data_IF_022654164335
#
_entry.id   IF_022654164335
#
_cell.length_a   1.000
_cell.length_b   1.000
_cell.length_c   1.000
_cell.angle_alpha   90.00
_cell.angle_beta   90.00
_cell.angle_gamma   90.00
#
_symmetry.space_group_name_H-M   'P 1'
#
loop_
_entity.id
_entity.type
_entity.pdbx_description
1 polymer ?
#
# COMPACT_ATOMS: atom_id res chain seq x y z
N UNK A 1 6.94 -24.54 32.02
CA UNK A 1 8.05 -23.49 31.31
C UNK A 1 7.40 -23.06 30.14
N UNK A 2 6.33 -21.56 30.04
CA UNK A 2 5.88 -21.47 29.29
C UNK A 2 6.34 -19.96 29.11
N UNK A 3 7.47 -19.30 28.19
CA UNK A 3 8.02 -18.28 28.25
C UNK A 3 6.76 -17.68 27.34
N UNK A 4 6.12 -16.65 27.83
CA UNK A 4 4.75 -15.52 27.12
C UNK A 4 5.82 -14.29 26.89
N UNK A 5 6.34 -14.48 25.99
CA UNK A 5 6.63 -12.89 24.79
C UNK A 5 5.56 -12.09 24.73
N UNK A 6 5.92 -11.08 26.29
CA UNK A 6 5.50 -9.81 26.55
C UNK A 6 5.57 -8.90 25.34
N UNK A 7 4.18 -9.04 24.19
CA UNK A 7 4.62 -7.01 23.86
C UNK A 7 4.63 -6.36 24.17
N UNK A 8 5.98 -6.01 24.23
CA UNK A 8 6.29 -4.17 24.57
C UNK A 8 5.08 -3.71 24.20
N UNK A 9 4.80 -2.93 25.37
CA UNK A 9 3.51 -1.75 25.08
C UNK A 9 4.11 -0.50 24.74
N UNK A 10 3.11 0.23 23.53
CA UNK A 10 3.93 1.33 22.88
C UNK A 10 4.29 3.07 24.06
N UNK A 11 4.69 2.51 25.30
CA UNK A 11 5.06 3.66 26.16
C UNK A 11 6.50 3.47 26.23
N UNK A 12 7.15 2.60 25.65
CA UNK A 12 8.39 1.92 26.49
C UNK A 12 9.34 1.86 25.62
N UNK A 13 9.10 2.12 24.07
CA UNK A 13 10.29 1.89 22.87
C UNK A 13 11.19 3.37 22.81
N UNK A 14 12.55 3.12 22.68
CA UNK A 14 13.68 4.12 23.09
C UNK A 14 13.65 4.20 20.98
N UNK A 15 13.41 5.60 20.79
CA UNK A 15 13.30 5.84 19.60
C UNK A 15 14.45 6.25 18.96
N UNK A 16 15.50 6.17 20.00
CA UNK A 16 17.00 6.30 19.56
C UNK A 16 17.59 5.09 18.43
N UNK A 17 16.96 4.36 19.14
CA UNK A 17 17.04 2.76 18.02
C UNK A 17 15.83 2.42 16.78
N UNK A 18 16.75 2.09 15.56
CA UNK A 18 15.95 2.25 14.73
C UNK A 18 14.92 1.16 14.42
N UNK A 19 15.14 -0.10 15.15
CA UNK A 19 14.03 -0.89 15.51
C UNK A 19 12.78 -0.49 16.00
N UNK A 20 13.05 -0.31 16.99
CA UNK A 20 12.04 0.81 17.60
C UNK A 20 11.15 1.88 17.09
N UNK A 21 12.01 2.56 16.06
CA UNK A 21 11.50 3.72 15.23
C UNK A 21 10.65 3.29 14.05
N UNK A 22 11.20 1.99 13.66
CA UNK A 22 10.54 1.34 12.38
C UNK A 22 8.98 0.68 13.22
N UNK A 23 9.14 0.28 14.17
CA UNK A 23 7.48 -0.25 14.77
C UNK A 23 6.93 0.86 15.46
N UNK A 24 7.61 2.01 15.69
CA UNK A 24 6.78 3.21 15.95
C UNK A 24 5.82 3.58 14.93
N UNK A 25 6.48 3.88 13.48
CA UNK A 25 5.79 4.13 12.70
C UNK A 25 4.75 3.29 11.94
N UNK A 26 4.99 2.14 12.31
CA UNK A 26 3.65 1.03 11.54
C UNK A 26 2.74 1.57 12.44
N UNK A 27 3.05 1.30 13.51
CA UNK A 27 1.87 1.37 14.49
C UNK A 27 1.58 2.56 14.58
N UNK A 28 1.59 3.82 14.28
CA UNK A 28 1.46 5.24 14.42
C UNK A 28 0.45 5.42 13.53
N UNK A 29 1.27 5.11 12.05
CA UNK A 29 0.76 5.54 10.64
C UNK A 29 0.20 4.60 9.74
N UNK A 30 0.02 2.91 10.64
CA UNK A 30 0.02 1.86 9.75
C UNK A 30 0.67 1.40 8.74
N UNK A 31 0.32 0.32 8.49
CA UNK A 31 1.32 -0.62 7.13
C UNK A 31 0.31 -0.27 5.94
N UNK A 32 0.77 -1.67 4.96
CA UNK A 32 -0.11 -1.69 4.23
C UNK A 32 -1.47 -1.30 3.59
N UNK A 33 -1.87 -0.92 2.61
CA UNK A 33 -3.35 -0.73 2.15
C UNK A 33 -4.07 -1.56 1.91
N UNK A 34 -3.75 -2.64 1.25
CA UNK A 34 -4.48 -3.95 1.44
C UNK A 34 -4.66 -4.64 2.69
N UNK A 35 -3.63 -4.70 4.13
CA UNK A 35 -4.12 -4.98 4.81
C UNK A 35 -5.32 -4.44 5.35
N UNK A 36 -5.36 -3.05 5.75
CA UNK A 36 -6.38 -2.21 6.01
C UNK A 36 -7.44 -2.40 5.12
N UNK A 37 -7.73 -2.91 4.03
CA UNK A 37 -8.94 -3.56 3.40
C UNK A 37 -8.88 -5.05 3.22
N UNK A 38 -8.60 -5.64 4.54
CA UNK A 38 -8.68 -6.71 4.67
C UNK A 38 -8.43 -7.98 3.56
N UNK A 39 -7.18 -7.50 2.91
CA UNK A 39 -6.71 -8.28 1.78
C UNK A 39 -5.46 -8.44 1.99
N UNK A 40 -5.08 -10.53 1.92
CA UNK A 40 -3.91 -10.83 2.56
C UNK A 40 -3.40 -11.66 1.17
N UNK A 41 -2.77 -10.60 0.37
CA UNK A 41 -2.16 -10.77 -0.93
C UNK A 41 -1.19 -12.35 -0.76
N UNK A 42 -0.57 -12.57 0.50
CA UNK A 42 0.10 -13.81 0.66
C UNK A 42 -0.48 -15.10 0.45
N UNK A 43 -1.98 -15.09 -0.04
CA UNK A 43 -3.12 -15.66 0.10
C UNK A 43 -3.67 -16.82 -1.38
N UNK A 44 -2.97 -16.02 -1.90
CA UNK A 44 -2.77 -16.35 -3.36
C UNK A 44 -3.53 -15.77 -4.75
N UNK A 45 -3.52 -15.81 -5.81
CA UNK A 45 -4.00 -14.84 -6.80
C UNK A 45 -5.07 -14.67 -6.62
N UNK A 46 -6.35 -15.21 -5.85
CA UNK A 46 -7.82 -14.59 -5.49
C UNK A 46 -7.39 -13.55 -4.36
N UNK A 47 -6.61 -13.18 -3.89
CA UNK A 47 -6.01 -12.20 -2.92
C UNK A 47 -5.78 -10.89 -3.61
N UNK A 48 -4.80 -11.27 -5.00
CA UNK A 48 -3.98 -10.24 -5.37
C UNK A 48 -4.96 -9.50 -6.17
N UNK A 49 -5.87 -10.84 -7.21
CA UNK A 49 -7.11 -9.81 -7.99
C UNK A 49 -8.08 -8.78 -7.15
N UNK A 50 -8.63 -9.29 -5.77
CA UNK A 50 -8.96 -7.80 -4.79
C UNK A 50 -8.42 -6.92 -4.83
N UNK A 51 -6.97 -7.08 -4.60
CA UNK A 51 -5.89 -6.06 -4.94
C UNK A 51 -5.70 -4.65 -5.68
N UNK A 52 -5.88 -5.78 -6.92
CA UNK A 52 -6.01 -5.23 -7.92
C UNK A 52 -6.81 -4.22 -8.28
N UNK A 53 -8.48 -5.27 -7.79
CA UNK A 53 -9.46 -4.07 -7.94
C UNK A 53 -9.02 -2.98 -6.80
N UNK A 54 -8.66 -2.69 -5.42
CA UNK A 54 -8.54 -1.75 -4.30
C UNK A 54 -7.39 -0.89 -5.05
N UNK A 55 -6.19 -1.82 -5.32
CA UNK A 55 -4.98 -0.24 -5.88
C UNK A 55 -5.58 0.72 -7.28
N UNK A 56 -6.86 -0.09 -8.04
CA UNK A 56 -7.42 0.80 -9.42
C UNK A 56 -7.51 1.63 -8.63
N UNK A 57 -8.39 2.00 -6.96
CA UNK A 57 -9.24 3.43 -6.51
C UNK A 57 -7.84 4.24 -5.78
N UNK A 58 -6.80 4.00 -6.00
CA UNK A 58 -5.47 4.95 -5.89
C UNK A 58 -5.55 5.53 -6.57
N UNK A 59 -5.76 5.34 -8.51
CA UNK A 59 -5.43 5.85 -9.55
C UNK A 59 -5.99 7.49 -10.12
N UNK A 60 -6.75 8.19 -8.89
CA UNK A 60 -7.18 9.22 -8.84
C UNK A 60 -6.72 10.00 -7.81
N UNK A 61 -6.36 11.61 -7.41
CA UNK A 61 -6.47 12.48 -6.64
C UNK A 61 -7.49 12.16 -5.70
N UNK A 62 -7.12 11.17 -4.52
CA UNK A 62 -8.10 10.79 -4.03
C UNK A 62 -6.95 10.24 -2.34
N UNK A 63 -8.04 10.55 -1.10
CA UNK A 63 -7.09 9.97 -0.19
C UNK A 63 -7.66 8.25 0.36
N UNK A 64 -6.40 8.11 0.84
CA UNK A 64 -6.61 6.64 1.13
C UNK A 64 -7.80 6.16 1.75
N UNK A 65 -8.61 7.31 3.52
CA UNK A 65 -9.54 6.74 3.75
C UNK A 65 -10.69 6.38 2.65
N UNK A 66 -10.74 7.38 1.58
CA UNK A 66 -12.20 7.47 0.89
C UNK A 66 -11.92 6.07 0.03
N UNK A 67 -10.77 5.50 -0.55
CA UNK A 67 -10.35 4.69 -1.08
C UNK A 67 -10.90 3.22 -0.30
N UNK A 68 -10.25 3.16 0.67
CA UNK A 68 -10.61 1.85 1.87
C UNK A 68 -12.46 1.80 1.44
N UNK A 69 -12.92 3.36 2.48
CA UNK A 69 -14.14 2.91 2.38
C UNK A 69 -14.76 2.85 1.07
N UNK A 70 -14.29 3.57 -0.22
CA UNK A 70 -15.21 2.90 -1.26
C UNK A 70 -15.13 1.24 -2.01
N UNK A 71 -13.63 0.55 -1.52
CA UNK A 71 -13.59 -0.64 -1.30
C UNK A 71 -14.47 -1.47 -0.35
N UNK A 72 -14.81 -1.03 0.80
CA UNK A 72 -15.91 -1.75 1.62
C UNK A 72 -17.18 -1.77 0.88
N UNK A 73 -17.56 -0.33 0.41
CA UNK A 73 -18.79 -0.64 -0.06
C UNK A 73 -19.05 -1.22 -1.08
N UNK A 74 -17.96 -1.47 -2.18
CA UNK A 74 -17.93 -2.29 -3.11
C UNK A 74 -18.16 -3.73 -2.78
N UNK A 75 -16.84 -4.17 -1.60
CA UNK A 75 -17.40 -5.40 -1.12
C UNK A 75 -18.63 -5.83 -0.49
N UNK A 76 -19.36 -4.95 0.23
CA UNK A 76 -20.86 -5.37 0.78
C UNK A 76 -21.94 -5.34 -0.36
N UNK A 77 -21.61 -4.57 -1.60
CA UNK A 77 -21.96 -4.73 -3.19
C UNK A 77 -22.04 -5.39 -3.70
N UNK A 78 -20.91 -6.96 -2.97
CA UNK A 78 -20.82 -8.05 -3.75
C UNK A 78 -19.78 -7.85 -4.50
N UNK A 79 -19.06 -6.60 -5.01
CA UNK A 79 -17.88 -6.44 -6.42
C UNK A 79 -16.49 -6.57 -4.97
N UNK A 80 -16.04 -8.04 -5.25
CA UNK A 80 -14.67 -7.89 -3.81
C UNK A 80 -13.53 -8.16 -5.25
N UNK A 81 -13.82 -8.73 -6.28
CA UNK A 81 -12.21 -8.74 -7.13
C UNK A 81 -12.56 -7.65 -8.89
N UNK A 82 -12.06 -8.47 -9.73
CA UNK A 82 -11.96 -7.60 -10.55
C UNK A 82 -13.16 -8.24 -11.73
N UNK A 83 -12.97 -9.53 -11.82
CA UNK A 83 -13.98 -10.70 -12.15
C UNK A 83 -15.63 -10.42 -11.91
N UNK A 84 -15.49 -9.81 -10.64
CA UNK A 84 -17.06 -9.58 -9.92
C UNK A 84 -17.65 -8.26 -10.76
N UNK A 85 -16.81 -7.65 -11.86
CA UNK A 85 -17.18 -6.00 -12.44
C UNK A 85 -17.82 -6.97 -13.32
N UNK A 86 -17.68 -7.87 -13.98
CA UNK A 86 -18.07 -9.01 -15.22
C UNK A 86 -19.87 -8.95 -15.71
N UNK A 87 -20.68 -9.01 -14.70
CA UNK A 87 -21.56 -8.78 -14.76
C UNK A 87 -22.51 -7.73 -13.75
N UNK A 88 -21.71 -6.58 -14.00
CA UNK A 88 -22.20 -5.58 -14.00
C UNK A 88 -22.46 -4.43 -14.76
N UNK A 89 -23.35 -3.54 -14.55
CA UNK A 89 -23.68 -2.10 -15.01
C UNK A 89 -23.20 -1.16 -15.04
N UNK A 90 -22.85 -0.03 -15.45
CA UNK A 90 -22.20 1.47 -15.33
C UNK A 90 -22.88 1.56 -14.15
N UNK A 91 -23.85 1.76 -14.44
CA UNK A 91 -24.60 2.67 -13.38
C UNK A 91 -24.70 2.15 -12.05
N UNK A 92 -25.01 0.79 -11.81
CA UNK A 92 -24.90 0.06 -10.41
C UNK A 92 -23.17 0.13 -10.03
N UNK A 93 -22.53 0.50 -11.45
CA UNK A 93 -21.22 0.89 -10.52
C UNK A 93 -20.91 2.04 -9.68
N UNK A 94 -21.64 2.99 -10.31
CA UNK A 94 -21.08 4.68 -10.14
C UNK A 94 -22.32 4.67 -9.13
N UNK A 95 -23.73 4.11 -8.74
CA UNK A 95 -23.80 4.01 -7.60
C UNK A 95 -22.92 3.48 -6.05
N UNK A 96 -22.26 2.50 -6.60
CA UNK A 96 -21.50 1.78 -5.15
C UNK A 96 -20.28 2.74 -5.21
N UNK A 97 -20.27 3.28 -6.30
CA UNK A 97 -18.43 4.43 -5.99
C UNK A 97 -19.19 5.72 -5.21
N UNK A 98 -20.50 6.29 -5.87
CA UNK A 98 -20.84 7.21 -4.81
C UNK A 98 -21.17 7.12 -3.55
N UNK A 99 -21.81 6.15 -3.19
CA UNK A 99 -21.77 5.55 -1.80
C UNK A 99 -20.64 5.18 -1.03
N UNK A 100 -19.10 5.05 -1.65
CA UNK A 100 -18.32 5.26 -1.41
C UNK A 100 -17.34 6.59 -0.98
N UNK A 101 -18.03 7.64 -1.34
CA UNK A 101 -17.76 8.45 -1.67
C UNK A 101 -16.52 9.24 -2.66
N UNK A 102 -16.57 8.60 -3.58
CA UNK A 102 -16.13 8.62 -4.54
C UNK A 102 -16.57 9.43 -6.07
N UNK A 103 -17.61 9.85 -5.80
CA UNK A 103 -18.93 11.06 -6.27
C UNK A 103 -18.12 11.70 -7.47
N UNK A 104 -17.05 12.48 -7.49
CA UNK A 104 -16.27 13.40 -7.64
C UNK A 104 -15.50 12.27 -9.24
N UNK A 105 -15.19 11.34 -8.59
CA UNK A 105 -14.69 10.54 -10.09
C UNK A 105 -15.42 8.86 -10.57
N UNK A 106 -16.45 8.87 -9.80
CA UNK A 106 -17.75 7.45 -10.24
C UNK A 106 -17.70 7.41 -11.58
N UNK A 107 -18.02 8.58 -12.68
CA UNK A 107 -18.63 7.89 -13.49
C UNK A 107 -16.67 7.33 -14.61
N UNK A 108 -16.49 8.35 -14.49
CA UNK A 108 -14.51 7.62 -15.10
C UNK A 108 -14.02 6.70 -14.40
N UNK A 109 -14.41 5.86 -13.28
CA UNK A 109 -14.21 4.85 -12.55
C UNK A 109 -14.70 3.96 -12.48
N UNK A 110 -16.22 4.36 -12.60
CA UNK A 110 -16.94 2.69 -13.56
C UNK A 110 -16.54 2.17 -15.01
N UNK A 111 -16.50 3.26 -16.00
CA UNK A 111 -16.10 3.12 -17.01
C UNK A 111 -14.70 1.97 -16.74
N UNK A 112 -13.76 3.02 -16.27
CA UNK A 112 -12.49 2.31 -16.07
C UNK A 112 -12.33 0.60 -15.35
N UNK A 113 -13.12 0.50 -14.57
CA UNK A 113 -13.35 -0.90 -14.14
C UNK A 113 -13.64 -1.93 -15.25
N UNK A 114 -15.25 -1.24 -15.92
CA UNK A 114 -15.36 -2.19 -16.83
C UNK A 114 -14.25 -2.78 -17.98
N UNK A 115 -13.53 -1.58 -18.21
CA UNK A 115 -12.40 -1.91 -19.52
C UNK A 115 -10.93 -2.65 -18.69
N UNK A 116 -11.32 -2.00 -17.48
CA UNK A 116 -10.22 -3.58 -16.35
C UNK A 116 -10.62 -5.15 -16.60
N UNK A 117 -11.80 -5.11 -16.00
CA UNK A 117 -12.37 -6.25 -15.94
C UNK A 117 -11.99 -7.20 -17.54
N UNK A 118 -12.34 -6.70 -19.07
CA UNK A 118 -12.78 -6.77 -20.15
C UNK A 118 -10.86 -7.11 -20.39
N UNK A 119 -9.93 -6.17 -19.94
CA UNK A 119 -8.92 -6.32 -20.49
C UNK A 119 -7.73 -7.48 -18.98
N UNK A 120 -8.46 -7.76 -18.28
CA UNK A 120 -7.58 -8.78 -17.50
C UNK A 120 -8.22 -10.23 -17.34
N UNK A 121 -9.62 -10.30 -18.00
CA UNK A 121 -9.90 -11.68 -18.23
C UNK A 121 -9.94 -12.78 -16.92
N UNK A 122 -9.92 -12.44 -15.37
CA UNK A 122 -10.03 -12.74 -15.07
C UNK A 122 -8.79 -13.49 -14.22
N UNK A 123 -8.06 -13.46 -14.97
CA UNK A 123 -6.48 -14.37 -14.65
C UNK A 123 -5.19 -13.24 -14.32
N UNK A 124 -5.51 -12.68 -13.34
CA UNK A 124 -4.54 -11.79 -12.50
C UNK A 124 -3.03 -12.43 -12.30
N UNK A 125 -3.03 -13.35 -12.35
CA UNK A 125 -1.43 -14.22 -12.66
C UNK A 125 -0.78 -14.28 -14.18
N UNK A 126 -1.56 -13.77 -15.39
CA UNK A 126 -1.12 -13.57 -16.73
C UNK A 126 -0.71 -12.04 -16.58
N UNK A 127 -1.21 -11.81 -15.37
CA UNK A 127 0.06 -9.94 -15.68
C UNK A 127 1.32 -9.78 -15.11
N UNK A 128 1.99 -11.41 -14.59
CA UNK A 128 2.93 -11.94 -14.34
C UNK A 128 3.76 -11.37 -15.43
N UNK A 129 4.63 -10.91 -16.08
CA UNK A 129 5.26 -11.17 -16.63
C UNK A 129 7.19 -12.08 -16.47
N UNK A 130 7.93 -12.41 -17.36
CA UNK A 130 9.34 -12.97 -16.96
C UNK A 130 9.73 -12.20 -15.93
N UNK A 131 9.85 -11.35 -15.25
CA UNK A 131 10.46 -10.58 -14.49
C UNK A 131 9.86 -8.88 -14.05
N UNK A 132 10.55 -8.23 -13.35
CA UNK A 132 10.01 -7.21 -12.72
C UNK A 132 9.44 -5.91 -14.01
N UNK A 133 10.46 -5.50 -14.90
CA UNK A 133 10.55 -4.51 -15.84
C UNK A 133 9.21 -5.25 -16.99
N UNK A 134 8.74 -6.91 -17.26
CA UNK A 134 7.65 -7.41 -18.44
C UNK A 134 6.46 -6.80 -17.25
N UNK A 135 6.32 -7.41 -15.39
CA UNK A 135 5.84 -7.26 -15.12
C UNK A 135 5.13 -5.71 -15.11
N UNK A 136 5.85 -4.71 -14.57
CA UNK A 136 5.82 -3.30 -14.90
C UNK A 136 5.18 -2.71 -16.03
N UNK A 137 5.79 -2.99 -17.43
CA UNK A 137 5.10 -3.06 -18.45
C UNK A 137 3.47 -3.59 -19.03
N UNK A 138 3.14 -4.76 -18.51
CA UNK A 138 1.97 -5.54 -18.54
C UNK A 138 1.36 -4.61 -17.40
N UNK A 139 1.40 -4.19 -16.09
CA UNK A 139 0.28 -3.72 -15.34
C UNK A 139 0.68 -2.25 -15.93
N UNK A 140 1.22 -1.45 -16.32
CA UNK A 140 1.36 0.06 -17.31
C UNK A 140 0.28 -0.14 -18.24
N UNK A 141 0.11 -0.93 -19.07
CA UNK A 141 -0.48 -1.20 -20.58
C UNK A 141 -1.98 -1.37 -19.55
N UNK A 142 -2.73 -1.29 -18.61
CA UNK A 142 -3.81 -2.03 -17.60
C UNK A 142 -4.26 0.03 -17.99
N UNK A 143 -5.61 -0.18 -18.32
CA UNK A 143 -6.16 1.16 -18.46
C UNK A 143 -6.78 1.64 -17.34
N UNK A 144 -5.85 3.10 -17.15
CA UNK A 144 -5.95 3.89 -15.70
C UNK A 144 -5.39 3.63 -15.26
N UNK A 145 -4.11 2.58 -15.36
CA UNK A 145 -3.10 2.55 -14.70
C UNK A 145 -2.09 3.49 -14.58
N UNK A 146 -1.19 4.17 -13.94
CA UNK A 146 0.03 4.95 -14.03
C UNK A 146 0.95 4.64 -13.42
N UNK A 147 2.04 5.10 -13.25
CA UNK A 147 3.31 4.65 -12.48
C UNK A 147 3.00 4.77 -11.21
N UNK A 148 2.43 5.56 -10.62
CA UNK A 148 1.96 5.66 -8.83
C UNK A 148 1.11 4.22 -8.71
N UNK A 149 0.57 4.00 -9.48
CA UNK A 149 -0.50 2.73 -9.18
C UNK A 149 0.05 1.65 -9.30
N UNK A 150 0.74 1.32 -10.47
CA UNK A 150 2.10 0.41 -10.75
C UNK A 150 2.83 0.15 -9.38
N UNK A 151 3.51 1.30 -9.13
CA UNK A 151 4.43 1.02 -7.91
C UNK A 151 3.70 0.83 -6.69
N UNK A 152 2.26 1.39 -6.29
CA UNK A 152 1.89 1.05 -5.28
C UNK A 152 1.47 -0.76 -4.95
N UNK A 153 0.76 -1.12 -6.43
CA UNK A 153 0.27 -1.94 -6.26
C UNK A 153 1.42 -3.43 -6.52
N UNK A 154 2.51 -3.33 -6.87
CA UNK A 154 3.96 -3.79 -6.68
C UNK A 154 4.87 -4.23 -5.47
N UNK A 155 4.36 -2.90 -4.40
CA UNK A 155 5.51 -2.67 -3.26
C UNK A 155 4.43 -3.63 -2.40
N UNK A 156 3.42 -4.13 -2.37
CA UNK A 156 2.57 -5.00 -1.35
C UNK A 156 2.47 -6.25 -1.70
N UNK A 157 2.65 -6.71 -3.12
CA UNK A 157 3.16 -7.79 -3.57
C UNK A 157 4.77 -8.32 -3.33
N UNK A 158 5.31 -7.40 -3.06
CA UNK A 158 7.02 -8.38 -2.65
C UNK A 158 6.88 -8.87 -2.21
N UNK A 159 7.26 -10.04 -2.93
CA UNK A 159 7.78 -11.53 -2.44
C UNK A 159 6.33 -12.44 -2.54
N UNK A 160 5.57 -11.78 -2.99
CA UNK A 160 4.29 -12.62 -3.79
C UNK A 160 4.36 -13.34 -5.20
N UNK A 161 5.09 -12.33 -5.86
CA UNK A 161 4.96 -13.46 -7.37
C UNK A 161 6.82 -13.00 -7.29
N UNK A 162 7.50 -14.52 -7.59
CA UNK A 162 8.35 -14.86 -8.06
C UNK A 162 9.42 -14.25 -8.68
N UNK A 163 10.33 -13.10 -8.28
CA UNK A 163 11.51 -12.28 -9.01
C UNK A 163 10.81 -10.85 -8.98
N UNK A 164 9.52 -10.52 -8.23
CA UNK A 164 9.26 -9.48 -8.58
C UNK A 164 9.50 -8.43 -6.93
N UNK A 165 10.71 -8.23 -7.39
CA UNK A 165 11.05 -7.25 -6.38
C UNK A 165 11.34 -5.49 -6.42
N UNK A 166 10.47 -4.70 -6.06
CA UNK A 166 10.31 -3.92 -6.65
C UNK A 166 11.14 -2.61 -5.56
N UNK A 167 12.02 -1.29 -6.48
CA UNK A 167 12.83 -0.76 -5.59
C UNK A 167 11.96 -0.16 -4.59
N UNK A 168 11.79 0.50 -3.19
CA UNK A 168 11.60 1.33 -2.79
C UNK A 168 10.42 2.70 -3.56
N UNK A 169 9.19 3.15 -2.90
CA UNK A 169 9.03 3.92 -3.08
C UNK A 169 9.43 5.44 -3.10
N UNK A 170 9.99 6.48 -4.23
CA UNK A 170 10.65 7.60 -3.80
C UNK A 170 10.42 8.21 -2.53
N UNK A 171 8.45 8.49 -2.33
CA UNK A 171 8.50 8.68 -1.33
C UNK A 171 9.32 8.53 0.11
N UNK A 172 8.85 6.92 0.14
CA UNK A 172 9.29 5.97 1.23
C UNK A 172 11.28 6.48 0.90
N UNK A 173 11.47 6.62 0.50
CA UNK A 173 12.82 6.56 0.33
C UNK A 173 13.01 8.18 1.07
N UNK A 174 12.46 9.23 0.38
CA UNK A 174 12.30 10.37 1.10
C UNK A 174 11.92 10.11 3.13
N UNK A 175 10.96 9.90 3.04
CA UNK A 175 10.79 9.25 4.47
C UNK A 175 11.34 8.65 5.35
N UNK A 176 12.40 8.16 4.69
CA UNK A 176 13.20 7.01 5.41
C UNK A 176 14.38 7.51 5.87
N UNK A 177 14.88 8.77 5.27
CA UNK A 177 15.76 9.65 5.64
C UNK A 177 15.35 10.76 6.11
N UNK A 178 14.35 11.22 6.27
CA UNK A 178 13.85 11.95 7.36
C UNK A 178 13.41 11.53 8.60
N UNK A 179 13.08 10.15 8.38
CA UNK A 179 13.03 9.56 10.12
C UNK A 179 14.51 8.92 10.28
N UNK A 180 15.45 9.22 9.53
CA UNK A 180 16.41 8.69 10.26
C UNK A 180 17.12 7.72 9.68
N UNK A 181 16.00 6.31 9.38
CA UNK A 181 16.14 5.24 9.28
C UNK A 181 17.00 4.94 8.03
N UNK A 182 17.36 6.09 6.95
CA UNK A 182 17.72 5.54 5.75
C UNK A 182 19.57 6.91 5.84
N UNK A 183 20.81 6.18 5.44
CA UNK A 183 21.36 7.05 5.50
C UNK A 183 22.41 6.88 4.26
N UNK A 184 23.76 7.23 3.95
CA UNK A 184 24.79 7.27 2.92
C UNK A 184 25.14 5.89 2.99
N UNK A 185 25.42 5.09 2.27
CA UNK A 185 26.20 3.60 1.82
C UNK A 185 25.68 2.42 2.06
N UNK A 186 24.44 2.14 2.31
CA UNK A 186 23.75 1.13 1.94
C UNK A 186 22.53 1.35 1.05
N UNK A 187 22.16 -0.07 0.37
CA UNK A 187 21.39 -0.32 -0.75
C UNK A 187 19.81 0.28 0.42
N UNK A 188 19.25 0.60 -0.19
CA UNK A 188 18.06 1.13 0.30
C UNK A 188 17.15 0.24 0.88
N UNK A 189 16.70 -0.59 -0.07
CA UNK A 189 15.81 -1.30 0.56
C UNK A 189 16.00 -2.51 1.23
N UNK A 190 17.56 -2.91 1.17
CA UNK A 190 18.47 -4.14 2.16
C UNK A 190 18.51 -3.34 3.57
N UNK A 191 18.47 -2.15 3.49
CA UNK A 191 18.19 -1.54 5.34
C UNK A 191 17.10 -1.51 5.32
N UNK A 192 16.01 -0.85 4.86
CA UNK A 192 14.72 -1.40 5.41
C UNK A 192 14.30 -2.81 5.71
N UNK A 193 15.10 -3.88 4.91
CA UNK A 193 14.82 -5.36 5.12
C UNK A 193 15.33 -5.45 6.83
N UNK A 194 16.52 -5.64 6.94
CA UNK A 194 17.11 -5.06 7.89
C UNK A 194 16.42 -4.88 9.40
N UNK A 195 16.21 -3.62 8.81
CA UNK A 195 15.42 -3.06 10.19
C UNK A 195 14.10 -3.82 10.69
N UNK A 196 13.65 -3.72 9.43
CA UNK A 196 12.31 -4.62 9.69
C UNK A 196 12.14 -5.82 10.19
N UNK A 197 13.06 -6.56 10.20
CA UNK A 197 13.78 -8.12 10.15
C UNK A 197 13.85 -7.33 11.85
N UNK A 198 14.73 -6.83 12.36
CA UNK A 198 15.30 -6.50 13.81
C UNK A 198 13.76 -6.33 14.97
N UNK A 199 12.70 -5.52 13.69
CA UNK A 199 11.84 -4.82 14.45
C UNK A 199 10.73 -5.70 14.72
N UNK A 200 11.14 -6.65 13.80
CA UNK A 200 9.71 -7.94 14.13
C UNK A 200 8.31 -7.60 13.07
N UNK A 201 8.44 -6.21 12.15
CA UNK A 201 7.91 -6.13 11.10
C UNK A 201 7.90 -6.40 9.40
N UNK A 202 6.88 -6.69 8.88
CA UNK A 202 7.04 -6.99 7.90
C UNK A 202 7.27 -5.67 6.95
N UNK A 203 8.42 -5.85 5.84
CA UNK A 203 9.25 -4.82 4.79
C UNK A 203 7.95 -3.62 4.33
N UNK A 204 7.35 -4.47 3.97
CA UNK A 204 6.15 -4.03 3.63
C UNK A 204 5.44 -3.14 3.87
N UNK A 205 4.80 -3.22 5.25
CA UNK A 205 4.14 -2.50 6.07
C UNK A 205 5.25 -1.26 6.21
N UNK A 206 6.32 -1.58 6.81
CA UNK A 206 7.31 -0.22 7.00
C UNK A 206 7.25 0.48 5.84
N UNK A 207 7.83 0.26 4.81
CA UNK A 207 7.83 0.97 3.39
C UNK A 207 5.96 2.10 3.22
N UNK A 208 5.40 0.76 3.49
CA UNK A 208 3.81 1.57 3.44
C UNK A 208 3.91 2.71 4.76
N UNK A 209 3.96 2.61 5.80
CA UNK A 209 4.01 3.76 6.96
C UNK A 209 4.95 5.17 6.64
N UNK A 210 6.08 4.63 6.20
CA UNK A 210 6.79 5.75 5.53
C UNK A 210 6.44 6.49 4.41
N UNK A 211 5.57 6.29 3.36
CA UNK A 211 5.22 6.10 2.48
C UNK A 211 3.48 7.17 3.19
N UNK A 212 2.83 6.98 4.12
CA UNK A 212 2.19 7.53 4.53
C UNK A 212 2.52 9.03 5.63
N UNK A 213 3.56 8.63 6.06
CA UNK A 213 4.52 9.68 6.74
C UNK A 213 4.42 10.86 5.49
N UNK A 214 5.14 10.13 4.60
CA UNK A 214 5.58 11.38 3.27
C UNK A 214 4.04 12.23 2.77
N UNK A 215 3.42 11.50 2.39
CA UNK A 215 1.70 11.78 2.36
C UNK A 215 1.05 13.09 2.94
N UNK A 216 1.18 12.46 4.52
CA UNK A 216 0.58 13.47 5.64
C UNK A 216 1.96 14.64 6.04
N UNK A 217 3.06 14.56 5.87
CA UNK A 217 3.76 15.61 6.60
C UNK A 217 4.96 16.26 5.55
N UNK A 218 5.25 15.66 4.63
CA UNK A 218 5.82 16.14 3.88
C UNK A 218 6.80 17.39 3.86
N UNK A 219 5.40 18.13 4.02
CA UNK A 219 5.67 19.52 3.50
C UNK A 219 6.44 20.25 5.09
N UNK A 220 5.90 19.87 6.02
CA UNK A 220 6.51 20.04 7.56
C UNK A 220 8.22 19.47 7.21
N UNK A 221 8.48 18.40 6.62
CA UNK A 221 9.78 18.12 6.47
C UNK A 221 10.92 18.90 6.91
N UNK A 222 10.62 20.30 6.31
CA UNK A 222 11.97 21.33 6.90
C UNK A 222 12.05 21.95 7.94
N UNK A 223 10.90 21.57 8.47
CA UNK A 223 10.97 22.17 10.11
C UNK A 223 10.44 21.33 11.32
N UNK A 224 10.82 20.18 10.78
CA UNK A 224 10.61 18.84 11.75
C UNK A 224 11.95 18.78 11.97
N UNK A 225 12.24 17.85 13.24
CA UNK A 225 13.49 17.44 13.78
C UNK A 225 14.18 16.29 13.43
N UNK A 226 12.61 15.74 12.50
CA UNK A 226 12.78 14.08 11.96
C UNK A 226 13.85 12.89 13.13
N UNK A 227 13.93 12.37 12.54
CA UNK A 227 14.95 10.93 13.27
C UNK A 227 13.85 10.50 14.74
N UNK A 228 14.73 10.42 15.50
CA UNK A 228 14.01 10.15 16.81
C UNK A 228 13.23 11.52 17.45
N UNK A 229 13.28 12.18 16.76
CA UNK A 229 12.25 13.74 17.59
C UNK A 229 11.38 14.01 16.32
N UNK A 230 11.19 12.76 15.71
CA UNK A 230 9.91 13.12 14.55
C UNK A 230 8.32 13.51 14.97
N UNK A 231 8.22 14.57 14.50
CA UNK A 231 6.65 15.09 15.06
C UNK A 231 5.68 13.89 15.05
N UNK A 232 5.67 12.80 14.16
CA UNK A 232 4.30 12.07 13.32
C UNK A 232 5.01 10.94 14.51
N UNK A 233 5.84 10.84 15.24
CA UNK A 233 6.42 9.99 16.25
C UNK A 233 5.89 10.49 17.26
N UNK A 234 6.42 11.36 17.68
CA UNK A 234 6.57 12.23 18.84
C UNK A 234 5.21 12.55 19.80
N UNK A 235 4.33 13.15 19.01
CA UNK A 235 2.91 13.32 18.51
C UNK A 235 2.08 12.61 19.89
N UNK A 236 1.86 12.38 20.58
CA UNK A 236 0.68 11.63 21.72
C UNK A 236 -0.62 12.30 21.02
N UNK A 237 -0.71 11.41 20.16
CA UNK A 237 -2.45 11.65 19.28
C UNK A 237 -3.33 11.73 20.23
#
# INVERSE_FOLDING_TARGET
MTSRTRGRTAAGRDLTRLPDRACRLVETLGGRFSREMGIDVDRGDREVERWLLAATLFGARISAAIAVRTYRAMAEAGVRGISDVEGRTWEELVEILDRGGYARYDYRTATRLLRLAESVGGEVGALRGGGLDETRAALGALPGWGPVTVTLFLRELRGVWPGVDPPPDDRALEAGRHAGLLGAGHHPLDRLREIAGEAGVDVRDLEAALVRLWLAHHKDFPHCPGGARCAALTEEG
#
